data_IF_249255273194
#
_entry.id   IF_249255273194
#
_cell.length_a   1.000
_cell.length_b   1.000
_cell.length_c   1.000
_cell.angle_alpha   90.00
_cell.angle_beta   90.00
_cell.angle_gamma   90.00
#
_symmetry.space_group_name_H-M   'P 1'
#
loop_
_entity.id
_entity.type
_entity.pdbx_description
1 polymer ?
#
# COMPACT_ATOMS: atom_id res chain seq x y z
N UNK A 1 36.36 9.80 3.28
CA UNK A 1 35.96 9.06 1.85
C UNK A 1 35.71 7.55 2.12
N UNK A 2 34.32 6.67 1.86
CA UNK A 2 34.22 5.22 1.81
C UNK A 2 34.88 4.72 0.90
N UNK A 3 35.74 3.88 1.02
CA UNK A 3 36.21 3.06 -0.24
C UNK A 3 34.85 1.50 -0.06
N UNK A 4 33.98 1.87 -1.27
CA UNK A 4 33.37 0.36 -1.42
C UNK A 4 34.59 0.40 -2.99
N UNK A 5 35.20 -1.21 -2.79
CA UNK A 5 35.69 -2.20 -3.92
C UNK A 5 34.56 -2.30 -5.21
N UNK A 6 34.54 -1.22 -6.02
CA UNK A 6 33.77 -1.34 -7.29
C UNK A 6 34.42 -2.77 -7.87
N UNK A 7 33.90 -4.01 -7.81
CA UNK A 7 34.10 -4.85 -8.67
C UNK A 7 33.72 -5.04 -9.97
N UNK A 8 34.85 -4.38 -10.98
CA UNK A 8 34.48 -3.96 -12.54
C UNK A 8 34.90 -5.35 -13.11
N UNK A 9 33.68 -6.03 -13.29
CA UNK A 9 34.18 -7.04 -14.71
C UNK A 9 34.28 -6.37 -15.74
N UNK A 10 34.83 -6.85 -17.04
CA UNK A 10 34.83 -7.03 -18.09
C UNK A 10 34.81 -8.38 -18.40
N UNK A 11 32.61 -8.55 -18.34
CA UNK A 11 32.52 -9.66 -19.15
C UNK A 11 31.57 -10.80 -17.90
N UNK A 12 30.82 -10.29 -16.92
CA UNK A 12 29.88 -10.85 -15.93
C UNK A 12 28.57 -10.73 -15.86
N UNK A 13 27.91 -11.68 -16.26
CA UNK A 13 26.50 -11.49 -16.38
C UNK A 13 25.65 -11.80 -14.88
N UNK A 14 25.88 -11.09 -13.93
CA UNK A 14 25.23 -11.36 -12.62
C UNK A 14 24.18 -10.75 -12.36
N UNK A 15 22.97 -11.48 -12.60
CA UNK A 15 21.51 -10.89 -11.75
C UNK A 15 21.80 -10.48 -10.19
N UNK A 16 21.01 -9.64 -9.87
CA UNK A 16 20.77 -8.78 -8.39
C UNK A 16 19.88 -10.22 -7.66
N UNK A 17 20.84 -10.50 -6.51
CA UNK A 17 20.21 -11.44 -5.62
C UNK A 17 18.84 -11.35 -4.93
N UNK A 18 18.09 -11.72 -5.20
CA UNK A 18 16.80 -11.98 -4.73
C UNK A 18 16.79 -12.01 -2.64
N UNK A 19 17.71 -12.24 -2.61
CA UNK A 19 18.22 -12.22 -0.71
C UNK A 19 19.69 -11.32 -0.18
N UNK A 20 19.77 -10.28 0.15
CA UNK A 20 21.08 -9.67 0.33
C UNK A 20 21.14 -9.56 1.68
N UNK A 21 21.74 -9.41 2.76
CA UNK A 21 22.38 -9.18 3.66
C UNK A 21 23.25 -7.82 3.99
N UNK A 22 22.55 -6.24 4.22
CA UNK A 22 23.69 -5.73 4.48
C UNK A 22 23.52 -5.22 5.61
N UNK A 23 24.94 -4.82 5.92
CA UNK A 23 25.40 -4.41 7.21
C UNK A 23 25.82 -2.95 7.30
N UNK A 24 25.46 -2.13 7.55
CA UNK A 24 25.43 -0.41 8.46
C UNK A 24 26.86 -0.52 9.01
N UNK A 25 27.98 0.28 8.52
CA UNK A 25 29.02 0.15 9.85
C UNK A 25 29.13 1.88 10.02
N UNK A 26 29.37 1.75 11.64
CA UNK A 26 29.82 3.65 11.61
C UNK A 26 31.11 3.04 12.51
N UNK A 27 32.03 3.99 12.04
CA UNK A 27 33.09 3.76 12.93
C UNK A 27 33.74 4.92 13.61
N UNK A 28 34.17 4.75 14.82
CA UNK A 28 34.32 5.62 15.83
C UNK A 28 36.23 4.93 16.25
N UNK A 29 37.38 6.60 16.40
CA UNK A 29 38.50 5.61 16.79
C UNK A 29 38.72 6.42 18.35
N UNK A 30 40.03 6.07 18.93
CA UNK A 30 40.47 6.32 20.05
C UNK A 30 41.78 6.44 20.11
N UNK A 31 42.47 7.23 21.16
CA UNK A 31 44.29 6.79 21.61
C UNK A 31 43.62 5.57 22.17
N UNK A 32 44.84 4.74 21.87
CA UNK A 32 45.00 3.28 21.87
C UNK A 32 46.34 3.11 22.26
N UNK A 33 47.31 2.65 23.09
CA UNK A 33 46.55 2.07 24.58
C UNK A 33 46.90 3.88 25.55
N UNK A 34 45.82 3.75 26.70
CA UNK A 34 46.39 4.49 27.68
C UNK A 34 47.74 4.88 28.16
N UNK A 35 48.05 5.85 28.79
CA UNK A 35 49.45 6.07 28.81
C UNK A 35 50.46 4.81 29.82
N UNK A 36 49.13 4.10 30.58
CA UNK A 36 49.75 3.55 31.57
C UNK A 36 49.53 1.88 31.32
N UNK A 37 48.66 1.40 30.22
CA UNK A 37 48.55 0.83 29.74
C UNK A 37 49.70 0.65 28.82
N UNK A 38 49.98 1.59 27.83
CA UNK A 38 51.49 1.57 27.25
C UNK A 38 52.53 0.97 28.11
N UNK A 39 52.78 1.20 28.59
CA UNK A 39 53.90 1.16 30.36
C UNK A 39 53.60 -0.79 30.40
N UNK A 40 52.96 -1.02 31.03
CA UNK A 40 52.52 -2.16 30.90
C UNK A 40 52.57 -3.66 30.17
N UNK A 41 52.28 -2.92 29.06
CA UNK A 41 52.46 -3.76 28.02
C UNK A 41 53.63 -4.03 27.35
N UNK A 42 54.82 -2.86 26.99
CA UNK A 42 55.84 -2.88 27.28
C UNK A 42 56.78 -3.22 27.72
N UNK A 43 56.20 -3.51 29.66
CA UNK A 43 56.71 -4.63 30.45
C UNK A 43 56.60 -6.27 30.72
N UNK A 44 55.52 -5.90 29.66
CA UNK A 44 55.14 -7.75 29.54
C UNK A 44 55.39 -8.32 28.47
N UNK A 45 55.59 -7.36 27.34
CA UNK A 45 55.77 -7.83 26.11
C UNK A 45 57.48 -7.50 25.31
N UNK A 46 58.20 -6.74 26.09
CA UNK A 46 59.23 -6.32 25.57
C UNK A 46 59.65 -5.50 24.10
N UNK A 47 58.68 -4.87 24.24
CA UNK A 47 58.56 -4.00 22.94
C UNK A 47 59.68 -2.69 23.39
N UNK A 48 60.41 -2.19 22.35
CA UNK A 48 61.21 -1.23 22.02
C UNK A 48 59.78 0.62 22.57
N UNK A 49 60.10 1.51 23.46
CA UNK A 49 59.66 2.48 23.69
C UNK A 49 58.51 3.66 22.86
N UNK A 50 58.39 2.63 21.93
CA UNK A 50 57.67 3.29 20.79
C UNK A 50 56.77 2.15 19.45
N UNK A 51 57.12 1.09 20.14
CA UNK A 51 56.77 -0.24 19.14
C UNK A 51 55.25 -0.30 19.33
N UNK A 52 54.94 -0.48 20.12
CA UNK A 52 53.42 -0.49 20.70
C UNK A 52 52.62 0.45 19.94
N UNK A 53 53.06 1.64 19.85
CA UNK A 53 51.87 2.69 19.32
C UNK A 53 51.85 2.57 17.92
N UNK A 54 52.63 2.13 17.03
CA UNK A 54 53.03 1.91 15.79
C UNK A 54 52.14 0.86 15.05
N UNK A 55 52.36 -0.58 15.92
CA UNK A 55 51.73 -1.75 14.92
C UNK A 55 50.78 -2.02 15.91
N UNK A 56 50.43 -2.29 17.09
CA UNK A 56 48.91 -2.40 17.80
C UNK A 56 47.88 -1.47 17.77
N UNK A 57 46.89 -2.04 16.99
CA UNK A 57 45.19 -1.36 16.94
C UNK A 57 44.36 -2.31 18.26
N UNK A 58 43.27 -1.51 18.57
CA UNK A 58 42.42 -2.42 19.11
C UNK A 58 41.21 -2.16 18.25
N UNK A 59 40.65 -3.26 17.99
CA UNK A 59 39.38 -3.26 16.87
C UNK A 59 38.03 -4.06 17.98
N UNK A 60 37.13 -3.21 17.99
CA UNK A 60 35.87 -3.15 18.46
C UNK A 60 34.69 -3.64 17.10
N UNK A 61 34.19 -4.56 17.78
CA UNK A 61 32.93 -4.83 16.41
C UNK A 61 31.69 -4.85 17.19
N UNK A 62 30.81 -4.45 17.22
CA UNK A 62 29.79 -4.80 17.82
C UNK A 62 28.24 -3.77 16.85
N UNK A 63 27.50 -4.55 17.53
CA UNK A 63 25.77 -4.04 16.81
C UNK A 63 25.15 -2.74 17.42
N UNK A 64 25.02 -1.68 16.86
CA UNK A 64 24.77 -0.44 17.55
C UNK A 64 23.53 -0.55 17.73
N UNK A 65 22.35 -1.29 17.20
CA UNK A 65 21.11 -1.59 17.81
C UNK A 65 21.28 -3.08 17.46
N UNK A 66 19.77 -3.54 18.28
CA UNK A 66 19.55 -4.96 17.88
C UNK A 66 18.02 -5.24 16.73
N UNK A 67 18.02 -3.86 16.08
CA UNK A 67 16.83 -3.77 15.63
C UNK A 67 17.17 -3.94 13.97
N UNK A 68 16.65 -4.94 13.57
CA UNK A 68 16.78 -5.47 11.57
C UNK A 68 15.88 -4.49 11.23
N UNK A 69 16.18 -4.09 9.83
CA UNK A 69 15.80 -3.37 8.83
C UNK A 69 15.33 -4.53 8.01
N UNK A 70 14.36 -4.93 7.83
CA UNK A 70 14.03 -5.80 6.90
C UNK A 70 13.00 -5.39 5.35
N UNK A 71 13.59 -5.17 3.90
CA UNK A 71 13.05 -4.50 2.90
C UNK A 71 12.54 -5.93 2.17
N UNK A 72 11.32 -5.97 1.72
CA UNK A 72 11.02 -7.03 1.17
C UNK A 72 9.93 -6.57 0.13
N UNK A 73 10.36 -6.63 -1.64
CA UNK A 73 9.78 -6.47 -2.76
C UNK A 73 8.41 -7.31 -2.99
N UNK A 74 7.32 -6.59 -2.47
CA UNK A 74 6.01 -8.00 -3.17
C UNK A 74 5.06 -6.95 -4.40
N UNK A 75 4.21 -8.13 -5.20
CA UNK A 75 4.26 -8.02 -6.17
C UNK A 75 2.90 -6.45 -6.33
N UNK A 76 3.11 -5.12 -6.84
CA UNK A 76 1.29 -4.54 -6.39
C UNK A 76 0.77 -5.00 -6.79
N UNK A 77 0.40 -5.62 -8.05
CA UNK A 77 -1.03 -6.13 -8.69
C UNK A 77 -1.06 -7.77 -8.18
N UNK A 78 -1.57 -8.30 -7.68
CA UNK A 78 -1.85 -9.72 -7.66
C UNK A 78 -3.10 -10.08 -8.25
N UNK A 79 -2.96 -11.44 -8.76
CA UNK A 79 -4.21 -11.55 -9.80
C UNK A 79 -5.58 -11.32 -9.25
N UNK A 80 -5.70 -11.94 -7.93
CA UNK A 80 -6.87 -11.32 -7.39
C UNK A 80 -7.20 -9.85 -6.97
N UNK A 81 -6.31 -9.29 -7.14
CA UNK A 81 -6.72 -7.64 -6.88
C UNK A 81 -7.13 -7.34 -8.50
N UNK A 82 -6.79 -7.98 -9.67
CA UNK A 82 -7.49 -7.58 -10.83
C UNK A 82 -8.77 -8.18 -11.10
N UNK A 83 -9.42 -8.81 -11.01
CA UNK A 83 -10.36 -9.41 -10.29
C UNK A 83 -11.46 -9.13 -9.66
N UNK A 84 -10.92 -8.37 -8.45
CA UNK A 84 -11.64 -7.88 -7.52
C UNK A 84 -12.18 -6.55 -8.29
N UNK A 85 -11.14 -5.56 -8.75
CA UNK A 85 -11.25 -4.26 -9.19
C UNK A 85 -12.54 -4.28 -10.87
N UNK A 86 -12.22 -5.52 -11.82
CA UNK A 86 -13.08 -6.11 -12.82
C UNK A 86 -14.18 -6.22 -11.99
N UNK A 87 -14.51 -7.24 -11.13
CA UNK A 87 -15.63 -7.66 -10.49
C UNK A 87 -16.53 -6.22 -9.99
N UNK A 88 -15.96 -5.74 -9.01
CA UNK A 88 -16.60 -4.09 -8.71
C UNK A 88 -16.77 -3.51 -9.78
N UNK A 89 -16.11 -3.17 -11.19
CA UNK A 89 -16.96 -1.90 -11.65
C UNK A 89 -18.28 -3.32 -12.45
N UNK A 90 -17.82 -4.23 -12.91
CA UNK A 90 -18.88 -4.95 -13.38
C UNK A 90 -20.48 -4.83 -12.41
N UNK A 91 -19.84 -5.52 -11.23
CA UNK A 91 -20.93 -5.54 -10.56
C UNK A 91 -21.89 -4.08 -10.30
N UNK A 92 -21.33 -2.93 -10.13
CA UNK A 92 -22.27 -1.77 -10.41
C UNK A 92 -22.99 -1.52 -11.68
N UNK A 93 -22.34 -2.13 -12.96
CA UNK A 93 -22.94 -1.42 -13.86
C UNK A 93 -24.44 -2.37 -14.53
N UNK A 94 -24.40 -3.82 -13.33
CA UNK A 94 -25.19 -4.79 -13.61
C UNK A 94 -26.18 -4.26 -12.34
N UNK A 95 -25.83 -3.77 -11.17
CA UNK A 95 -26.55 -3.88 -10.63
C UNK A 95 -27.90 -2.75 -11.00
N UNK A 96 -27.21 -1.30 -11.67
CA UNK A 96 -27.37 -0.28 -11.78
C UNK A 96 -28.59 -0.85 -13.23
N UNK A 97 -28.50 -1.93 -14.05
CA UNK A 97 -29.31 -2.21 -15.19
C UNK A 97 -30.11 -3.42 -14.10
N UNK A 98 -30.11 -4.29 -13.63
CA UNK A 98 -31.12 -4.61 -12.28
C UNK A 98 -32.11 -3.54 -11.89
N UNK A 99 -31.36 -2.85 -11.17
CA UNK A 99 -32.62 -1.37 -10.86
C UNK A 99 -33.71 -0.97 -12.12
N UNK A 100 -33.00 -0.55 -13.19
CA UNK A 100 -34.11 0.15 -14.09
C UNK A 100 -35.01 -1.27 -15.00
N UNK A 101 -34.47 -2.67 -14.57
CA UNK A 101 -35.58 -3.72 -14.97
C UNK A 101 -36.63 -3.70 -14.17
N UNK A 102 -36.35 -3.24 -13.25
CA UNK A 102 -37.12 -3.66 -12.10
C UNK A 102 -38.64 -2.11 -12.27
N UNK A 103 -37.68 -0.94 -12.19
CA UNK A 103 -38.56 0.11 -12.59
C UNK A 103 -39.33 0.33 -13.72
N UNK A 104 -38.72 -0.39 -14.87
CA UNK A 104 -39.70 -0.78 -16.06
C UNK A 104 -41.02 -1.65 -15.56
N UNK A 105 -40.61 -2.81 -14.42
CA UNK A 105 -41.53 -3.53 -14.57
C UNK A 105 -42.32 -2.82 -13.38
N UNK A 106 -42.17 -1.86 -12.81
CA UNK A 106 -43.41 -1.17 -11.73
C UNK A 106 -43.91 -0.34 -13.32
N UNK A 107 -43.38 0.46 -13.16
CA UNK A 107 -44.32 1.44 -14.38
C UNK A 107 -45.14 0.12 -15.37
N UNK A 108 -44.83 -0.74 -15.68
CA UNK A 108 -46.04 -1.05 -17.04
C UNK A 108 -47.31 -1.13 -15.87
N UNK A 109 -47.16 -2.14 -14.63
CA UNK A 109 -48.49 -2.43 -13.75
C UNK A 109 -48.91 -1.38 -13.15
N UNK A 110 -48.56 -0.64 -12.82
CA UNK A 110 -48.92 1.33 -12.83
C UNK A 110 -49.76 1.81 -13.98
N UNK A 111 -49.16 1.59 -15.33
CA UNK A 111 -50.05 1.47 -16.48
C UNK A 111 -50.99 1.19 -16.78
N UNK A 112 -51.02 -0.36 -16.77
CA UNK A 112 -52.11 -1.05 -16.92
C UNK A 112 -53.19 -1.17 -15.82
N UNK A 113 -52.85 -0.90 -14.48
CA UNK A 113 -53.89 -0.33 -13.57
C UNK A 113 -54.81 1.17 -13.91
N UNK A 114 -54.15 2.16 -14.09
CA UNK A 114 -54.70 3.17 -14.85
C UNK A 114 -55.48 3.40 -15.26
N UNK A 115 -54.90 2.34 -16.78
CA UNK A 115 -55.84 2.30 -17.96
C UNK A 115 -57.09 1.67 -17.53
N UNK A 116 -56.93 0.53 -16.45
CA UNK A 116 -58.08 -0.48 -15.95
C UNK A 116 -58.97 0.32 -14.93
N UNK A 117 -58.15 1.30 -14.43
CA UNK A 117 -59.40 2.08 -13.48
C UNK A 117 -60.40 3.24 -14.49
N UNK A 118 -59.77 3.57 -15.32
CA UNK A 118 -59.74 4.65 -16.67
C UNK A 118 -61.43 4.08 -17.15
N UNK A 119 -60.97 2.61 -17.65
CA UNK A 119 -62.48 1.99 -18.07
C UNK A 119 -63.76 1.84 -17.11
N UNK A 120 -63.08 1.71 -15.68
CA UNK A 120 -64.25 1.43 -14.90
C UNK A 120 -64.68 2.46 -13.84
N UNK A 121 -64.68 4.27 -14.74
CA UNK A 121 -65.16 5.28 -14.56
C UNK A 121 -66.32 5.26 -15.13
N UNK A 122 -67.66 5.35 -14.00
CA UNK A 122 -68.66 5.12 -14.35
C UNK A 122 -68.54 7.04 -15.18
N UNK A 123 -69.65 7.20 -16.59
CA UNK A 123 -69.70 8.78 -17.16
C UNK A 123 -70.38 9.16 -16.10
N UNK A 124 -70.04 9.85 -15.58
CA UNK A 124 -71.13 11.41 -14.48
C UNK A 124 -71.90 11.78 -15.59
N UNK A 125 -72.93 11.73 -15.19
CA UNK A 125 -74.21 12.09 -16.06
C UNK A 125 -73.91 14.04 -15.95
N UNK A 126 -73.69 14.64 -16.67
CA UNK A 126 -73.76 16.08 -16.20
C UNK A 126 -75.47 16.38 -16.03
N UNK A 127 -75.54 16.39 -15.07
CA UNK A 127 -77.28 17.42 -15.01
C UNK A 127 -77.13 18.88 -15.34
N UNK A 128 -77.48 18.93 -16.76
CA UNK A 128 -77.76 20.27 -16.81
C UNK A 128 -78.92 20.78 -16.10
N UNK A 129 -78.71 21.68 -14.88
CA UNK A 129 -79.74 22.11 -14.77
C UNK A 129 -79.51 24.03 -15.03
N UNK A 130 -80.70 24.26 -16.02
CA UNK A 130 -80.79 25.60 -16.50
C UNK A 130 -82.36 25.62 -17.53
N UNK A 131 -83.06 25.94 -16.47
CA UNK A 131 -84.57 26.13 -17.29
C UNK A 131 -85.38 26.31 -16.29
N UNK A 132 -86.09 27.18 -15.89
CA UNK A 132 -87.36 27.06 -15.96
C UNK A 132 -87.70 27.80 -14.13
N UNK A 133 -87.38 29.32 -13.89
CA UNK A 133 -88.64 29.36 -13.10
C UNK A 133 -88.61 31.41 -13.13
N UNK A 134 -88.52 31.94 -14.27
CA UNK A 134 -89.00 33.31 -14.51
C UNK A 134 -90.28 33.18 -14.87
N UNK A 135 -91.04 33.33 -13.38
CA UNK A 135 -92.64 33.77 -13.43
C UNK A 135 -93.13 33.55 -11.68
N UNK A 136 -93.90 35.16 -11.35
CA UNK A 136 -93.93 35.03 -9.72
C UNK A 136 -93.19 36.28 -8.97
#
# INVERSE_FOLDING_TARGET
AKAEAVVTPQNCNCAYPCKDIKYQTTLSYSTFPHVNGARQAEALFNFSKGHYHTNVVGLSVYYESLTITKIEESQSITGSALLSDIGGQLGLWIGISVVTLFEFFQFIVRFVHNEIISLRKPKVTKTQVLDIQLHG
#
